data_IF_890850195492
#
_entry.id   IF_890850195492
#
_cell.length_a   1.000
_cell.length_b   1.000
_cell.length_c   1.000
_cell.angle_alpha   90.00
_cell.angle_beta   90.00
_cell.angle_gamma   90.00
#
_symmetry.space_group_name_H-M   'P 1'
#
loop_
_entity.id
_entity.type
_entity.pdbx_description
1 polymer ?
#
# COMPACT_ATOMS: atom_id res chain seq x y z
N UNK A 1 10.43 -17.24 -9.67
CA UNK A 1 9.23 -17.45 -8.70
C UNK A 1 7.98 -17.60 -9.18
N UNK A 2 7.35 -19.29 -8.71
CA UNK A 2 6.51 -19.88 -8.60
C UNK A 2 5.46 -19.28 -9.53
N UNK A 3 4.38 -19.43 -9.98
CA UNK A 3 3.21 -18.74 -10.47
C UNK A 3 2.21 -18.48 -9.55
N UNK A 4 1.95 -19.55 -8.13
CA UNK A 4 1.72 -19.29 -6.78
C UNK A 4 2.02 -18.02 -5.98
N UNK A 5 3.30 -18.13 -5.95
CA UNK A 5 3.90 -16.78 -5.14
C UNK A 5 3.69 -15.42 -5.88
N UNK A 6 3.61 -15.40 -7.02
CA UNK A 6 3.61 -14.31 -7.65
C UNK A 6 1.44 -13.85 -7.52
N UNK A 7 0.68 -15.14 -7.46
CA UNK A 7 -0.52 -14.78 -6.84
C UNK A 7 -0.91 -13.96 -5.74
N UNK A 8 0.01 -14.81 -4.78
CA UNK A 8 -0.08 -14.58 -3.53
C UNK A 8 0.09 -12.72 -3.60
N UNK A 9 1.30 -12.25 -4.00
CA UNK A 9 1.88 -11.21 -3.49
C UNK A 9 1.13 -10.43 -4.32
N UNK A 10 0.06 -10.52 -5.72
CA UNK A 10 -0.44 -9.42 -5.73
C UNK A 10 -2.07 -9.89 -4.92
N UNK A 11 -1.84 -10.94 -4.38
CA UNK A 11 -3.51 -10.46 -3.55
C UNK A 11 -3.00 -9.39 -2.44
N UNK A 12 -2.03 -9.93 -1.63
CA UNK A 12 -1.47 -9.02 -0.88
C UNK A 12 -1.30 -7.41 -0.72
N UNK A 13 -1.11 -7.13 -2.30
CA UNK A 13 -0.85 -5.68 -2.63
C UNK A 13 -2.15 -5.10 -2.63
N UNK A 14 -3.25 -5.79 -3.24
CA UNK A 14 -4.73 -5.46 -3.34
C UNK A 14 -5.01 -5.33 -1.66
N UNK A 15 -4.63 -6.18 -0.71
CA UNK A 15 -5.24 -5.74 1.01
C UNK A 15 -4.75 -4.63 1.47
N UNK A 16 -3.16 -4.58 1.01
CA UNK A 16 -2.36 -3.21 1.51
C UNK A 16 -2.67 -2.50 1.18
N UNK A 17 -3.12 -2.11 -0.52
CA UNK A 17 -3.77 -1.00 -0.70
C UNK A 17 -5.26 -0.26 0.17
N UNK A 18 -6.18 -1.23 0.48
CA UNK A 18 -7.34 -0.93 0.90
C UNK A 18 -7.05 -0.39 2.73
N UNK A 19 -5.85 -0.89 2.93
CA UNK A 19 -5.41 -0.58 4.44
C UNK A 19 -4.91 0.46 4.73
N UNK A 20 -4.55 1.12 3.29
CA UNK A 20 -3.68 2.20 3.50
C UNK A 20 -5.00 3.84 3.35
N UNK A 21 -6.32 2.86 2.54
CA UNK A 21 -6.85 4.18 1.96
C UNK A 21 -7.64 4.14 3.85
N UNK A 22 -7.92 2.97 4.61
CA UNK A 22 -8.94 2.94 5.96
C UNK A 22 -7.99 3.89 6.46
N UNK A 23 -6.58 3.25 7.12
CA UNK A 23 -6.06 4.47 7.90
C UNK A 23 -5.53 5.94 7.88
N UNK A 24 -5.65 6.02 6.40
CA UNK A 24 -5.79 7.81 6.43
C UNK A 24 -7.16 8.23 6.47
N UNK A 25 -8.00 7.49 7.01
CA UNK A 25 -9.46 7.81 7.42
C UNK A 25 -9.88 9.47 7.25
N UNK A 26 -8.88 10.56 7.71
CA UNK A 26 -8.76 11.74 7.70
C UNK A 26 -8.90 12.35 6.30
N UNK A 27 -8.21 11.86 5.47
CA UNK A 27 -8.64 12.64 4.17
C UNK A 27 -8.59 11.56 3.15
N UNK A 28 -10.32 10.78 2.70
CA UNK A 28 -9.88 9.48 1.92
C UNK A 28 -9.32 9.76 0.36
N UNK A 29 -9.76 11.02 0.19
CA UNK A 29 -9.22 11.51 -1.44
C UNK A 29 -7.36 11.36 -1.53
N UNK A 30 -6.64 12.10 -0.37
CA UNK A 30 -5.62 12.06 -0.31
C UNK A 30 -4.44 10.71 -0.22
N UNK A 31 -5.75 9.74 0.37
CA UNK A 31 -5.11 8.12 0.48
C UNK A 31 -5.51 7.03 -0.68
N UNK A 32 -6.58 7.86 -1.58
CA UNK A 32 -6.93 7.04 -2.94
C UNK A 32 -5.72 7.54 -4.14
N UNK A 33 -5.04 8.66 -4.08
CA UNK A 33 -4.26 9.46 -4.64
C UNK A 33 -3.18 9.20 -4.12
N UNK A 34 -2.40 8.86 -3.19
CA UNK A 34 -1.22 8.54 -2.66
C UNK A 34 -1.02 6.46 -3.16
N UNK A 35 -2.15 5.97 -2.92
CA UNK A 35 -2.27 4.73 -3.74
C UNK A 35 -2.16 4.78 -4.57
N UNK A 36 -2.91 5.59 -5.98
CA UNK A 36 -2.68 5.69 -7.17
C UNK A 36 -1.23 6.09 -7.92
N UNK A 37 -0.61 7.25 -6.95
CA UNK A 37 0.51 7.58 -6.82
C UNK A 37 1.66 6.37 -7.18
N UNK A 38 1.47 6.24 -5.95
CA UNK A 38 2.41 4.43 -5.22
C UNK A 38 2.34 3.62 -6.74
N UNK A 39 0.97 3.39 -6.96
CA UNK A 39 1.04 2.01 -8.56
C UNK A 39 1.56 2.86 -9.67
N UNK A 40 1.61 3.77 -10.20
CA UNK A 40 1.86 4.38 -10.82
C UNK A 40 3.68 5.01 -11.31
N UNK A 41 4.60 5.47 -9.86
CA UNK A 41 5.63 5.57 -9.50
C UNK A 41 6.61 4.30 -9.46
N UNK A 42 6.12 3.16 -8.93
CA UNK A 42 6.51 1.95 -8.45
C UNK A 42 6.13 0.98 -9.34
N UNK A 43 7.17 0.42 -10.53
CA UNK A 43 6.77 -0.77 -11.41
C UNK A 43 7.42 -2.04 -10.50
N UNK A 44 8.23 -1.74 -9.64
CA UNK A 44 8.55 -3.15 -8.65
C UNK A 44 7.36 -3.25 -7.56
N UNK A 45 7.26 -4.49 -7.49
CA UNK A 45 6.10 -4.97 -6.71
C UNK A 45 6.49 -4.91 -5.26
N UNK A 46 7.69 -5.40 -4.90
CA UNK A 46 8.59 -5.45 -3.65
C UNK A 46 8.43 -3.77 -2.84
N UNK A 47 9.35 -3.19 -4.44
CA UNK A 47 8.95 -1.73 -3.45
C UNK A 47 7.79 -1.47 -3.10
N UNK A 48 6.74 -1.22 -4.14
CA UNK A 48 5.11 -1.25 -3.60
C UNK A 48 5.39 -1.36 -2.41
N UNK A 49 5.03 -2.63 -2.02
CA UNK A 49 5.02 -3.14 -0.63
C UNK A 49 5.53 -2.65 0.77
N UNK A 50 6.53 -2.42 0.28
CA UNK A 50 7.41 -1.82 1.66
C UNK A 50 6.90 -0.32 1.73
N UNK A 51 6.88 0.14 0.70
CA UNK A 51 6.47 2.07 1.12
C UNK A 51 4.90 1.59 1.16
N UNK A 52 4.32 0.70 1.27
CA UNK A 52 2.61 0.68 2.03
C UNK A 52 3.10 0.31 3.13
N UNK A 53 3.76 -0.87 3.33
CA UNK A 53 4.33 -0.78 4.83
C UNK A 53 4.85 0.25 5.88
N UNK A 54 5.39 1.08 4.83
CA UNK A 54 6.30 2.07 5.20
C UNK A 54 4.93 3.25 5.90
N UNK A 55 4.37 3.37 4.91
CA UNK A 55 3.35 4.54 4.72
C UNK A 55 2.06 3.88 6.65
N UNK A 56 1.64 2.97 6.55
CA UNK A 56 1.09 2.17 7.13
C UNK A 56 1.60 2.38 9.24
N UNK A 57 3.30 2.14 8.87
CA UNK A 57 4.13 2.64 9.92
C UNK A 57 4.21 3.86 10.37
N UNK A 58 4.25 5.12 9.49
CA UNK A 58 4.32 6.40 9.58
C UNK A 58 2.66 7.06 10.38
N UNK A 59 1.47 6.21 9.52
CA UNK A 59 0.83 6.61 10.07
C UNK A 59 -0.48 6.20 11.81
N UNK A 60 0.33 4.94 11.84
CA UNK A 60 0.22 4.45 13.35
C UNK A 60 1.01 5.15 14.18
N UNK A 61 2.32 5.83 14.02
CA UNK A 61 3.02 6.49 14.95
C UNK A 61 2.71 8.12 14.95
N UNK A 62 1.71 8.33 14.18
CA UNK A 62 1.30 9.86 14.40
C UNK A 62 0.05 9.72 15.14
N UNK A 63 -0.34 8.75 15.46
CA UNK A 63 -1.58 8.24 16.92
C UNK A 63 -1.12 8.41 18.11
N UNK A 64 -0.41 9.31 18.13
CA UNK A 64 0.10 9.86 19.65
C UNK A 64 -0.67 11.07 19.68
#
# INVERSE_FOLDING_TARGET
>A
MSFHERDIVNDVIGFLDIFVILLLEEDPILSLVLVALLKTVTEDKLIRISFILLIIFLGVSDID
#
